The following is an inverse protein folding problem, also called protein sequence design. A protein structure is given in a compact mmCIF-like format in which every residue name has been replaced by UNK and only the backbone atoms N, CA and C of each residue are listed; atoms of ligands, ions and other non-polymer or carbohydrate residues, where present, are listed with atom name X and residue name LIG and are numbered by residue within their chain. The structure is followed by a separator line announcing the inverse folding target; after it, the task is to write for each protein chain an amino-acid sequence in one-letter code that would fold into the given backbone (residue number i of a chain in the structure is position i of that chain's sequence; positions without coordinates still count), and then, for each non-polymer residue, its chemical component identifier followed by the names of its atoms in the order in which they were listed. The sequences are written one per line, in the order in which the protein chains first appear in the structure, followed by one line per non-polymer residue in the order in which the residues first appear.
data_IF_792556802598
#
_entry.id   IF_792556802598
#
_cell.length_a   1.000
_cell.length_b   1.000
_cell.length_c   1.000
_cell.angle_alpha   90.00
_cell.angle_beta   90.00
_cell.angle_gamma   90.00
#
_symmetry.space_group_name_H-M   'P 1'
#
loop_
_entity.id
_entity.type
_entity.pdbx_description
1 polymer ?
#
# COMPACT_ATOMS: atom_id res chain seq x y z
N UNK A 1 0.19 20.74 5.48
CA UNK A 1 0.43 19.42 5.33
C UNK A 1 -0.66 18.46 5.54
N UNK A 2 -0.86 18.07 6.95
CA UNK A 2 -1.97 17.29 6.88
C UNK A 2 -3.50 17.55 6.40
N UNK A 3 -3.27 18.87 6.95
CA UNK A 3 -4.58 19.31 6.70
C UNK A 3 -5.43 19.25 5.17
N UNK A 4 -4.53 19.64 4.66
CA UNK A 4 -4.73 19.29 3.35
C UNK A 4 -4.72 17.91 2.46
N UNK A 5 -4.02 17.01 2.86
CA UNK A 5 -4.34 15.76 2.92
C UNK A 5 -5.37 15.05 3.44
N UNK A 6 -5.95 15.67 4.65
CA UNK A 6 -7.49 15.17 5.49
C UNK A 6 -8.22 15.75 4.81
N UNK A 7 -8.00 16.54 3.66
CA UNK A 7 -9.69 17.59 3.02
C UNK A 7 -9.65 16.56 1.56
N UNK A 8 -8.67 15.85 1.74
CA UNK A 8 -9.00 14.93 0.52
C UNK A 8 -9.82 13.89 0.41
N UNK A 9 -10.40 13.69 2.16
CA UNK A 9 -10.84 12.25 2.63
C UNK A 9 -12.65 12.62 1.71
N UNK A 10 -13.20 11.36 1.35
CA UNK A 10 -14.56 11.85 0.80
C UNK A 10 -15.36 11.34 2.12
N UNK A 11 -14.94 10.00 2.77
CA UNK A 11 -15.64 9.87 3.95
C UNK A 11 -15.18 9.96 5.25
N UNK A 12 -16.46 9.89 6.47
CA UNK A 12 -15.23 10.06 7.64
C UNK A 12 -14.50 9.09 8.16
N UNK A 13 -13.44 9.67 9.03
CA UNK A 13 -12.18 8.80 9.17
C UNK A 13 -12.33 8.61 10.53
N UNK A 14 -13.67 8.33 11.27
CA UNK A 14 -13.94 8.22 12.92
C UNK A 14 -12.90 7.17 13.33
N UNK A 15 -11.94 7.53 14.44
CA UNK A 15 -11.03 6.67 15.17
C UNK A 15 -10.09 6.31 14.54
N UNK A 16 -9.81 7.44 13.92
CA UNK A 16 -8.71 7.27 12.54
C UNK A 16 -7.14 6.99 13.44
N UNK A 17 -6.36 6.12 12.65
CA UNK A 17 -4.88 5.65 13.06
C UNK A 17 -3.95 7.03 12.60
N UNK A 18 -4.40 7.80 11.34
CA UNK A 18 -3.67 9.02 11.22
C UNK A 18 -3.76 9.91 12.22
N UNK A 19 -2.28 9.40 12.88
CA UNK A 19 -1.99 10.41 14.04
C UNK A 19 -0.35 10.36 14.25
N UNK A 20 -0.18 11.56 15.08
CA UNK A 20 1.32 11.83 15.48
C UNK A 20 1.80 10.24 16.09
N UNK A 21 3.34 10.00 15.57
CA UNK A 21 3.31 8.09 16.26
C UNK A 21 5.07 8.53 16.76
N UNK A 22 5.72 9.81 16.72
CA UNK A 22 6.87 10.34 17.26
C UNK A 22 7.16 11.74 17.32
N UNK A 23 7.67 12.22 18.00
CA UNK A 23 8.23 13.73 17.66
C UNK A 23 7.54 14.95 17.79
N UNK A 24 7.26 16.03 17.50
CA UNK A 24 6.75 17.12 17.94
C UNK A 24 5.50 17.61 16.49
N UNK A 25 4.12 18.22 16.99
CA UNK A 25 3.75 18.66 16.31
C UNK A 25 3.83 19.94 15.37
N UNK A 26 4.36 20.79 16.82
CA UNK A 26 5.55 21.92 16.56
C UNK A 26 6.85 22.13 15.70
N UNK A 27 7.00 20.57 14.97
CA UNK A 27 8.23 20.83 14.26
C UNK A 27 7.75 21.48 12.94
N UNK A 28 8.80 22.82 12.76
CA UNK A 28 9.20 23.48 11.38
C UNK A 28 9.64 22.08 10.24
N UNK A 29 9.07 22.06 9.24
CA UNK A 29 9.22 20.93 8.37
C UNK A 29 9.90 21.59 6.70
N UNK A 30 11.32 21.64 6.86
CA UNK A 30 12.14 21.84 5.46
C UNK A 30 12.01 20.72 4.43
N UNK A 31 12.67 19.79 5.06
CA UNK A 31 12.88 18.36 5.17
C UNK A 31 12.32 16.90 4.78
N UNK A 32 10.82 16.59 3.99
CA UNK A 32 10.14 16.03 4.17
C UNK A 32 10.27 14.29 3.63
N UNK A 33 10.23 13.44 4.51
CA UNK A 33 10.57 12.07 4.00
C UNK A 33 9.27 11.43 3.62
N UNK A 34 8.99 10.87 3.01
CA UNK A 34 7.48 9.40 2.81
C UNK A 34 7.93 8.55 3.26
N UNK A 35 7.63 7.51 3.23
CA UNK A 35 7.54 6.05 3.01
C UNK A 35 6.20 4.93 3.02
N UNK A 36 6.58 3.62 2.91
CA UNK A 36 5.24 2.94 2.87
C UNK A 36 5.08 2.61 4.64
N UNK A 37 6.60 1.95 5.31
CA UNK A 37 6.44 1.94 6.44
C UNK A 37 7.98 1.78 7.46
N UNK A 38 7.80 2.83 8.56
CA UNK A 38 8.86 3.03 9.04
C UNK A 38 9.93 2.21 9.80
N UNK A 39 10.56 0.95 9.08
CA UNK A 39 11.53 0.33 9.15
C UNK A 39 12.85 1.00 9.67
N UNK A 40 14.28 -0.03 10.71
CA UNK A 40 14.68 0.81 11.46
C UNK A 40 15.75 1.16 10.44
N UNK A 41 15.85 0.76 9.00
CA UNK A 41 16.67 1.05 7.67
C UNK A 41 16.13 2.21 7.43
N UNK A 42 15.23 2.46 6.96
CA UNK A 42 14.27 4.08 6.30
C UNK A 42 14.66 5.09 7.52
N UNK A 43 14.52 4.64 8.70
CA UNK A 43 14.63 5.81 10.37
C UNK A 43 15.68 5.88 9.54
N UNK A 44 17.28 5.25 9.79
CA UNK A 44 18.63 6.01 10.12
C UNK A 44 18.32 6.25 8.40
N UNK A 45 18.09 6.43 7.21
CA UNK A 45 18.50 6.63 6.48
C UNK A 45 17.73 8.28 6.19
N UNK A 46 16.25 8.28 6.51
CA UNK A 46 15.59 9.54 6.42
C UNK A 46 16.56 10.59 7.25
N UNK A 47 16.74 10.05 8.86
CA UNK A 47 17.38 11.14 9.69
C UNK A 47 19.21 11.65 9.05
N UNK A 48 19.60 10.59 8.71
CA UNK A 48 21.06 10.85 7.99
C UNK A 48 20.79 11.61 6.56
N UNK A 49 19.59 11.83 6.17
CA UNK A 49 19.35 12.75 5.26
C UNK A 49 18.85 13.93 5.60
N UNK A 50 18.66 14.23 6.58
CA UNK A 50 18.25 15.51 7.72
C UNK A 50 16.74 15.79 7.60
N UNK A 51 15.44 14.73 7.31
CA UNK A 51 14.50 14.31 7.52
C UNK A 51 13.80 15.38 8.73
N UNK A 52 13.35 16.44 8.76
CA UNK A 52 11.99 16.81 10.24
C UNK A 52 11.17 15.94 10.27
N UNK A 53 10.21 15.84 9.01
CA UNK A 53 9.33 15.06 9.41
C UNK A 53 9.11 13.47 8.23
N UNK A 54 8.91 12.16 8.99
CA UNK A 54 8.80 11.40 8.22
C UNK A 54 7.10 10.85 8.10
N UNK A 55 6.47 11.05 6.63
CA UNK A 55 5.39 10.43 7.14
C UNK A 55 5.61 8.63 6.34
N UNK A 56 4.12 7.95 7.23
CA UNK A 56 4.80 6.95 6.58
C UNK A 56 3.04 6.38 6.24
N UNK A 57 2.69 5.38 5.82
CA UNK A 57 1.40 4.50 5.66
C UNK A 57 0.87 3.66 6.33
N UNK A 58 1.64 2.48 7.15
CA UNK A 58 1.86 1.40 7.75
C UNK A 58 2.09 1.68 9.32
N UNK A 59 1.67 1.22 10.66
CA UNK A 59 2.33 1.03 11.88
C UNK A 59 3.58 1.09 11.70
N UNK A 60 3.67 2.13 12.90
CA UNK A 60 5.28 2.12 13.64
C UNK A 60 5.74 1.06 13.98
N UNK A 61 5.01 1.12 14.87
CA UNK A 61 4.93 -0.21 15.57
C UNK A 61 3.98 -1.15 15.40
N UNK A 62 3.90 -3.04 15.79
CA UNK A 62 3.59 -4.17 15.20
C UNK A 62 1.82 -4.33 15.53
N UNK A 63 1.16 -3.15 15.51
CA UNK A 63 -0.22 -3.27 16.00
C UNK A 63 -0.83 -2.01 14.82
N UNK A 64 -2.17 -2.20 14.57
CA UNK A 64 -2.92 -1.53 13.64
C UNK A 64 -2.87 0.02 14.22
N UNK A 65 -2.77 0.16 15.54
CA UNK A 65 -3.47 1.29 16.27
C UNK A 65 -2.16 1.69 16.76
N UNK A 66 -0.88 1.07 16.23
CA UNK A 66 0.36 2.03 17.73
C UNK A 66 0.20 1.44 18.88
N UNK A 67 -0.40 0.46 19.23
CA UNK A 67 -0.80 0.16 20.90
C UNK A 67 0.30 -0.82 21.29
N UNK A 68 0.74 -0.48 22.14
CA UNK A 68 2.07 -1.22 22.68
C UNK A 68 1.34 -2.44 24.10
N UNK A 69 0.43 -2.07 24.04
CA UNK A 69 -0.25 -2.88 25.50
C UNK A 69 -0.79 -4.08 24.57
N UNK A 70 -0.68 -4.91 23.72
CA UNK A 70 -0.56 -5.57 22.87
C UNK A 70 0.83 -6.72 22.99
N UNK A 71 1.49 -6.44 22.83
CA UNK A 71 2.98 -6.42 22.50
C UNK A 71 4.16 -6.06 23.67
N UNK A 72 3.84 -6.54 25.28
CA UNK A 72 4.35 -5.24 26.14
C UNK A 72 5.86 -6.01 26.36
N UNK A 73 6.46 -4.98 26.28
CA UNK A 73 7.99 -5.40 26.83
C UNK A 73 9.06 -5.75 25.50
N UNK A 74 8.30 -6.09 24.22
CA UNK A 74 8.47 -6.15 23.01
C UNK A 74 9.95 -5.49 22.95
N UNK A 75 11.19 -6.22 22.54
CA UNK A 75 12.59 -6.18 22.37
C UNK A 75 13.01 -4.98 21.24
N UNK A 76 12.25 -5.70 20.22
CA UNK A 76 12.36 -4.91 18.81
C UNK A 76 11.71 -3.88 18.87
N UNK A 77 10.29 -4.14 19.13
CA UNK A 77 9.62 -2.61 19.22
C UNK A 77 10.30 -1.51 20.07
N UNK A 78 10.88 -1.89 21.47
CA UNK A 78 11.55 -1.13 22.70
C UNK A 78 13.02 -0.49 21.73
N UNK A 79 13.46 -1.54 21.07
CA UNK A 79 14.86 -1.05 20.42
C UNK A 79 14.53 0.23 18.83
N UNK A 80 13.25 -0.37 17.99
CA UNK A 80 12.88 0.61 17.16
C UNK A 80 12.45 1.88 17.91
N UNK A 81 12.01 2.07 19.03
CA UNK A 81 11.08 2.95 19.94
C UNK A 81 12.77 4.17 19.86
N UNK A 82 13.36 3.57 20.84
CA UNK A 82 15.10 4.16 20.94
C UNK A 82 15.75 4.88 20.15
N UNK A 83 15.74 3.79 18.83
CA UNK A 83 15.93 4.86 17.23
C UNK A 83 15.66 5.62 16.92
N UNK A 84 14.12 5.89 17.08
CA UNK A 84 13.73 7.04 16.70
C UNK A 84 13.82 7.92 17.49
N UNK A 85 13.25 7.61 18.67
CA UNK A 85 13.73 9.15 19.98
C UNK A 85 15.27 9.46 19.64
N UNK A 86 15.91 9.03 19.37
CA UNK A 86 17.01 8.86 19.05
C UNK A 86 17.43 9.95 17.95
N UNK A 87 16.82 10.19 16.71
CA UNK A 87 16.55 11.33 15.55
C UNK A 87 16.33 12.76 15.91
N UNK A 88 15.54 12.51 16.85
CA UNK A 88 14.70 13.79 16.96
C UNK A 88 13.90 13.98 16.14
N UNK A 89 13.52 13.16 14.64
CA UNK A 89 12.61 13.19 13.82
C UNK A 89 11.18 13.33 14.33
N UNK A 90 10.04 13.53 13.38
CA UNK A 90 8.47 13.64 13.44
C UNK A 90 8.18 12.02 12.59
N UNK A 91 7.20 11.52 13.13
CA UNK A 91 7.01 10.45 12.11
C UNK A 91 5.47 10.85 12.58
N UNK A 92 4.85 11.18 11.89
CA UNK A 92 3.39 10.83 11.54
C UNK A 92 2.77 10.14 10.77
N UNK A 93 2.06 9.15 11.04
CA UNK A 93 0.92 7.83 10.39
C UNK A 93 -0.08 8.93 9.46
N UNK A 94 -0.31 8.11 7.91
CA UNK A 94 -1.17 8.78 6.92
C UNK A 94 -1.43 7.72 6.16
N UNK A 95 -3.00 7.07 6.63
CA UNK A 95 -3.43 5.54 6.42
C UNK A 95 -4.77 6.00 5.99
N UNK A 96 -5.70 6.20 6.70
CA UNK A 96 -7.39 6.13 6.35
C UNK A 96 -7.37 7.02 6.08
N UNK A 97 -6.91 8.69 5.97
CA UNK A 97 -7.68 9.85 4.87
C UNK A 97 -7.16 9.34 3.52
N UNK A 98 -5.92 8.53 3.11
CA UNK A 98 -5.61 8.37 1.92
C UNK A 98 -6.40 7.18 1.39
N UNK A 99 -7.04 6.03 2.22
CA UNK A 99 -7.86 5.21 1.22
C UNK A 99 -9.52 5.53 1.73
N UNK A 100 -9.92 7.05 2.52
CA UNK A 100 -11.12 7.85 2.03
C UNK A 100 -10.98 8.56 1.28
N UNK A 101 -9.97 8.77 0.22
CA UNK A 101 -9.98 9.56 -0.63
C UNK A 101 -11.34 9.09 -2.06
N UNK A 102 -11.11 9.71 -3.22
CA UNK A 102 -12.18 9.23 -4.06
C UNK A 102 -11.50 9.98 -5.13
N UNK A 103 -10.69 8.98 -6.34
CA UNK A 103 -10.01 8.16 -5.93
C UNK A 103 -9.66 8.17 -4.88
N UNK A 104 -9.20 6.57 -4.19
CA UNK A 104 -8.32 6.27 -3.37
C UNK A 104 -6.85 6.46 -3.57
N UNK A 105 -5.93 7.12 -2.80
CA UNK A 105 -4.97 8.14 -2.83
C UNK A 105 -3.72 7.03 -3.27
N UNK A 106 -3.67 5.44 -2.28
CA UNK A 106 -2.76 4.48 -2.84
C UNK A 106 -3.13 3.94 -4.23
N UNK A 107 -4.56 3.76 -4.29
CA UNK A 107 -4.88 2.77 -5.72
C UNK A 107 -4.62 3.51 -7.03
N UNK A 108 -4.94 5.24 -6.83
CA UNK A 108 -4.74 6.09 -7.60
C UNK A 108 -3.01 6.26 -8.03
N UNK A 109 -2.47 5.94 -6.91
CA UNK A 109 -0.89 6.13 -7.31
C UNK A 109 -0.24 4.97 -7.96
N UNK A 110 -0.43 4.09 -7.59
CA UNK A 110 -0.33 2.63 -8.27
C UNK A 110 -0.54 2.29 -9.66
N UNK A 111 -1.88 2.84 -10.32
CA UNK A 111 -2.70 3.12 -11.42
C UNK A 111 -1.32 3.72 -11.67
N UNK A 112 -1.66 5.12 -11.54
CA UNK A 112 -0.28 6.10 -12.10
C UNK A 112 1.08 5.69 -12.62
N UNK A 113 1.60 4.53 -11.63
CA UNK A 113 2.53 4.19 -12.34
C UNK A 113 2.44 2.75 -12.80
N UNK A 114 1.13 1.68 -12.93
CA UNK A 114 1.25 0.95 -14.38
C UNK A 114 0.63 1.69 -15.58
N UNK A 115 0.19 2.90 -15.46
CA UNK A 115 0.09 3.20 -16.93
C UNK A 115 -0.98 2.78 -17.89
N UNK A 116 -2.31 1.98 -17.11
CA UNK A 116 -3.00 1.11 -17.87
C UNK A 116 -4.05 1.54 -18.81
N UNK A 117 -4.35 1.63 -19.46
CA UNK A 117 -5.35 2.35 -20.71
C UNK A 117 -6.75 1.83 -20.90
N UNK A 118 -7.74 2.29 -19.37
CA UNK A 118 -9.00 1.12 -18.55
C UNK A 118 -10.01 2.52 -17.83
N UNK A 119 -10.57 1.94 -17.49
CA UNK A 119 -11.68 2.75 -16.81
C UNK A 119 -11.58 1.90 -15.36
N UNK A 120 -11.51 3.02 -14.22
CA UNK A 120 -11.36 2.80 -13.09
C UNK A 120 -12.53 3.26 -12.39
N UNK A 121 -13.24 2.54 -11.41
CA UNK A 121 -14.42 2.93 -10.82
C UNK A 121 -14.48 4.02 -9.54
N UNK A 122 -13.38 4.34 -9.22
CA UNK A 122 -12.55 4.99 -7.83
C UNK A 122 -12.69 4.30 -6.80
N UNK A 123 -13.10 3.17 -6.83
CA UNK A 123 -13.01 2.00 -5.65
C UNK A 123 -12.12 1.03 -5.81
N UNK A 124 -12.30 -0.14 -6.75
CA UNK A 124 -11.60 -1.24 -6.90
C UNK A 124 -11.35 -1.78 -8.36
N UNK A 125 -12.53 -1.42 -8.95
CA UNK A 125 -12.43 -2.15 -10.37
C UNK A 125 -11.77 -1.59 -11.39
N UNK A 126 -11.10 -1.88 -12.22
CA UNK A 126 -10.78 -1.29 -13.47
C UNK A 126 -10.99 -2.22 -14.65
N UNK A 127 -11.60 -1.42 -15.25
CA UNK A 127 -11.91 -2.26 -16.68
C UNK A 127 -10.55 -1.89 -18.02
N UNK A 128 -9.91 -3.30 -18.21
CA UNK A 128 -9.39 -2.93 -19.44
C UNK A 128 -9.84 -2.20 -20.99
N UNK A 129 -9.05 -1.56 -21.79
CA UNK A 129 -9.71 -1.41 -22.62
C UNK A 129 -9.19 -2.39 -23.69
N UNK A 130 -8.24 -2.68 -23.02
CA UNK A 130 -7.21 -3.93 -23.78
C UNK A 130 -7.62 -5.19 -23.26
N UNK A 131 -7.97 -6.54 -22.91
CA UNK A 131 -8.08 -7.52 -22.77
C UNK A 131 -6.42 -8.57 -22.33
N UNK A 132 -6.42 -8.93 -21.17
CA UNK A 132 -4.40 -9.49 -21.10
C UNK A 132 -5.36 -10.55 -20.14
N UNK A 133 -4.00 -11.41 -20.41
CA UNK A 133 -3.99 -12.85 -19.43
C UNK A 133 -3.43 -12.21 -17.99
N UNK A 134 -3.48 -13.11 -17.09
CA UNK A 134 -3.18 -12.91 -15.82
C UNK A 134 -1.58 -12.95 -15.85
N UNK A 135 -0.87 -13.62 -16.42
CA UNK A 135 0.28 -13.50 -16.64
C UNK A 135 0.80 -12.50 -17.36
N UNK A 136 0.52 -11.85 -18.06
CA UNK A 136 0.71 -10.39 -18.86
C UNK A 136 0.17 -9.28 -17.42
N UNK A 137 -0.78 -9.20 -17.10
CA UNK A 137 -0.90 -8.63 -15.86
C UNK A 137 -0.13 -8.67 -14.92
N UNK A 138 0.53 -9.94 -14.28
CA UNK A 138 1.76 -10.05 -13.30
C UNK A 138 3.04 -9.99 -14.06
N UNK A 139 3.01 -9.89 -14.89
CA UNK A 139 4.34 -9.58 -15.49
C UNK A 139 4.76 -8.18 -15.41
N UNK A 140 3.31 -7.25 -15.87
CA UNK A 140 3.29 -5.90 -15.64
C UNK A 140 3.42 -5.26 -14.44
N UNK A 141 2.81 -5.98 -13.37
CA UNK A 141 2.83 -5.71 -11.72
C UNK A 141 4.26 -5.39 -11.19
N UNK A 142 5.11 -6.91 -11.84
CA UNK A 142 6.58 -7.10 -11.46
C UNK A 142 7.47 -5.91 -12.15
N UNK A 143 6.81 -5.86 -13.50
CA UNK A 143 7.87 -4.93 -13.78
C UNK A 143 7.65 -3.13 -13.54
N UNK A 144 6.29 -2.84 -13.53
CA UNK A 144 6.21 -1.44 -13.27
C UNK A 144 5.68 -1.26 -11.59
N UNK A 145 5.99 -2.09 -10.79
CA UNK A 145 5.84 -1.58 -9.17
C UNK A 145 7.07 -2.54 -8.49
N UNK A 146 8.00 -3.21 -9.86
CA UNK A 146 9.56 -3.04 -9.35
C UNK A 146 9.43 -4.53 -8.14
N UNK A 147 8.38 -5.51 -8.61
CA UNK A 147 8.53 -7.22 -7.57
C UNK A 147 9.44 -7.79 -7.42
N UNK A 148 9.76 -8.18 -6.74
CA UNK A 148 10.48 -9.42 -7.41
C UNK A 148 9.70 -10.70 -7.87
N UNK A 149 9.07 -11.22 -7.39
CA UNK A 149 7.74 -11.93 -7.73
C UNK A 149 6.17 -11.93 -7.70
N UNK A 150 5.44 -11.74 -8.09
CA UNK A 150 3.77 -12.37 -7.77
C UNK A 150 3.38 -13.56 -7.68
N UNK A 151 2.73 -14.22 -7.20
CA UNK A 151 2.37 -15.35 -6.66
C UNK A 151 0.53 -15.00 -7.27
N UNK A 152 0.26 -16.41 -8.57
CA UNK A 152 -0.50 -16.65 -9.38
C UNK A 152 -1.52 -17.75 -8.61
N UNK A 153 -2.75 -17.79 -9.08
CA UNK A 153 -3.73 -18.83 -8.73
C UNK A 153 -4.58 -18.85 -9.96
N UNK A 154 -5.80 -19.50 -10.16
CA UNK A 154 -6.52 -20.13 -10.89
C UNK A 154 -6.02 -19.59 -12.52
N UNK A 155 -7.24 -19.18 -13.41
CA UNK A 155 -7.09 -18.32 -15.11
C UNK A 155 -5.87 -18.22 -15.39
N UNK A 156 -4.77 -18.53 -15.39
CA UNK A 156 -3.59 -17.67 -15.88
C UNK A 156 -3.81 -17.39 -17.75
N UNK A 157 -4.28 -17.65 -18.36
CA UNK A 157 -4.18 -18.28 -19.69
C UNK A 157 -5.26 -17.48 -20.40
N UNK A 158 -6.47 -17.40 -20.43
CA UNK A 158 -7.54 -16.72 -20.45
C UNK A 158 -7.26 -15.08 -20.46
N UNK A 159 -7.30 -14.25 -21.77
CA UNK A 159 -7.73 -12.79 -21.83
C UNK A 159 -8.97 -12.11 -21.30
N UNK A 160 -8.72 -11.49 -20.30
CA UNK A 160 -9.42 -10.94 -19.20
C UNK A 160 -9.89 -9.53 -19.25
N UNK A 161 -10.76 -8.80 -18.95
CA UNK A 161 -10.58 -7.41 -18.72
C UNK A 161 -11.31 -6.43 -17.13
N UNK A 162 -11.94 -7.14 -16.64
CA UNK A 162 -12.06 -7.19 -15.36
C UNK A 162 -10.93 -7.29 -14.21
N UNK A 163 -10.83 -6.24 -13.56
CA UNK A 163 -9.39 -6.15 -12.83
C UNK A 163 -9.72 -5.43 -11.49
N UNK A 164 -9.60 -6.57 -10.38
CA UNK A 164 -9.63 -5.71 -9.35
C UNK A 164 -8.80 -5.29 -8.27
N UNK A 165 -8.56 -4.22 -8.01
CA UNK A 165 -6.88 -4.12 -7.41
C UNK A 165 -7.74 -3.84 -5.59
N UNK A 166 -7.50 -4.07 -4.85
CA UNK A 166 -7.91 -4.88 -3.63
C UNK A 166 -6.68 -4.87 -2.92
N UNK A 167 -5.83 -4.41 -3.21
CA UNK A 167 -3.93 -3.92 -2.69
C UNK A 167 -3.94 -3.75 -1.03
N UNK A 168 -2.82 -4.16 -0.70
CA UNK A 168 -2.97 -4.52 0.82
C UNK A 168 -3.29 -5.29 1.80
N UNK A 169 -3.86 -5.48 2.91
CA UNK A 169 -4.46 -5.93 3.30
C UNK A 169 -6.33 -5.85 3.98
N UNK A 170 -7.18 -6.05 2.87
CA UNK A 170 -8.08 -5.22 2.65
C UNK A 170 -9.36 -6.76 3.46
N UNK A 171 -8.72 -7.79 3.95
CA UNK A 171 -9.25 -8.64 4.67
C UNK A 171 -9.91 -9.63 3.52
N UNK A 172 -9.89 -11.15 4.22
CA UNK A 172 -11.07 -12.08 3.28
C UNK A 172 -12.32 -12.13 3.10
N UNK A 173 -13.12 -11.47 3.75
CA UNK A 173 -14.67 -11.10 4.09
C UNK A 173 -14.67 -10.38 2.60
N UNK A 174 -14.19 -9.22 2.23
CA UNK A 174 -14.09 -8.17 1.27
C UNK A 174 -13.63 -8.56 0.14
N UNK A 175 -12.41 -9.87 -0.07
CA UNK A 175 -11.98 -10.17 -1.00
C UNK A 175 -13.23 -11.28 -1.45
N UNK A 176 -13.51 -11.89 -0.80
CA UNK A 176 -14.75 -13.05 -0.65
C UNK A 176 -16.09 -12.49 -1.74
N UNK A 177 -16.05 -11.25 -0.83
CA UNK A 177 -17.81 -10.12 -1.46
C UNK A 177 -17.20 -9.88 -2.84
N UNK A 178 -15.99 -9.66 -3.54
CA UNK A 178 -16.04 -8.62 -4.90
C UNK A 178 -15.66 -10.23 -5.59
N UNK A 179 -15.14 -11.41 -5.17
CA UNK A 179 -15.33 -12.58 -5.91
C UNK A 179 -16.13 -12.83 -6.46
N UNK A 180 -17.83 -12.73 -5.66
CA UNK A 180 -18.65 -13.39 -6.61
C UNK A 180 -19.45 -12.58 -7.40
N UNK A 181 -18.49 -11.13 -8.08
CA UNK A 181 -18.71 -10.18 -9.14
C UNK A 181 -18.48 -10.95 -10.31
N UNK A 182 -19.37 -11.01 -11.20
CA UNK A 182 -18.89 -11.69 -12.89
C UNK A 182 -17.62 -10.47 -13.23
N UNK A 183 -17.82 -8.93 -13.46
CA UNK A 183 -16.56 -9.14 -13.77
C UNK A 183 -15.61 -8.80 -12.58
N UNK A 184 -15.70 -9.27 -11.39
CA UNK A 184 -14.11 -9.85 -10.94
C UNK A 184 -13.47 -10.42 -11.93
N UNK A 185 -12.56 -10.46 -12.67
CA UNK A 185 -12.17 -11.68 -13.14
C UNK A 185 -10.49 -11.67 -12.61
N UNK A 186 -10.07 -10.80 -12.37
CA UNK A 186 -8.64 -10.80 -11.60
C UNK A 186 -8.62 -10.15 -10.39
N UNK A 187 -8.28 -10.55 -9.50
CA UNK A 187 -8.31 -10.13 -7.99
C UNK A 187 -6.58 -10.12 -7.69
N UNK A 188 -6.12 -8.70 -7.78
CA UNK A 188 -5.06 -8.56 -7.49
C UNK A 188 -5.17 -7.81 -6.06
N UNK A 189 -4.22 -8.50 -5.11
CA UNK A 189 -4.25 -8.34 -3.61
C UNK A 189 -2.42 -8.27 -2.90
N UNK A 190 -2.90 -7.51 -1.92
CA UNK A 190 -1.58 -7.09 -1.07
C UNK A 190 -0.88 -8.63 0.03
N UNK A 191 -2.23 -8.69 0.96
CA UNK A 191 -2.09 -10.07 1.25
C UNK A 191 -3.49 -10.55 1.23
N UNK A 192 -3.47 -12.05 1.46
CA UNK A 192 -4.83 -13.12 1.45
C UNK A 192 -4.13 -14.45 2.11
N UNK A 193 -5.46 -15.11 2.37
CA UNK A 193 -5.21 -16.43 2.89
C UNK A 193 -5.14 -17.63 1.55
N UNK A 194 -4.31 -18.37 1.71
CA UNK A 194 -4.25 -19.42 1.13
C UNK A 194 -5.57 -20.40 1.11
N UNK A 195 -5.95 -20.95 2.55
CA UNK A 195 -7.09 -22.08 1.89
C UNK A 195 -8.25 -21.44 1.76
N UNK A 196 -8.64 -20.13 2.22
CA UNK A 196 -9.86 -19.90 1.76
C UNK A 196 -9.73 -18.75 0.46
N UNK A 197 -9.31 -17.76 -0.23
CA UNK A 197 -8.93 -17.31 -1.49
C UNK A 197 -8.34 -17.82 -2.47
N UNK A 198 -6.99 -17.77 -2.37
CA UNK A 198 -6.43 -19.39 -2.86
C UNK A 198 -7.06 -20.57 -3.00
N UNK A 199 -8.11 -21.40 -2.54
CA UNK A 199 -9.00 -22.27 -2.96
C UNK A 199 -9.66 -21.83 -3.28
N UNK A 200 -10.79 -20.90 -2.64
CA UNK A 200 -12.01 -20.84 -4.08
C UNK A 200 -10.99 -20.39 -5.71
N UNK A 201 -9.97 -19.22 -5.96
CA UNK A 201 -9.48 -19.42 -7.20
C UNK A 201 -9.14 -20.47 -7.90
N UNK A 202 -9.01 -21.59 -7.41
CA UNK A 202 -8.47 -23.00 -7.77
C UNK A 202 -9.59 -23.48 -7.85
N UNK A 203 -10.52 -23.79 -7.20
CA UNK A 203 -11.98 -24.88 -7.48
C UNK A 203 -12.66 -23.43 -9.08
N UNK A 204 -12.80 -22.20 -8.76
CA UNK A 204 -13.04 -21.47 -9.46
C UNK A 204 -12.94 -21.68 -10.81
N UNK A 205 -11.26 -21.63 -11.11
CA UNK A 205 -10.79 -22.67 -12.43
C UNK A 205 -10.99 -23.73 -12.88
N UNK A 206 -11.10 -24.96 -11.83
CA UNK A 206 -11.29 -26.54 -11.63
C UNK A 206 -12.67 -26.40 -12.37
N UNK A 207 -13.74 -25.56 -12.19
CA UNK A 207 -15.07 -25.68 -12.55
C UNK A 207 -15.73 -24.74 -13.55
N UNK A 208 -14.39 -24.43 -14.16
CA UNK A 208 -14.72 -23.77 -15.48
C UNK A 208 -14.82 -22.33 -15.58
N UNK A 209 -14.63 -21.46 -14.17
CA UNK A 209 -14.99 -20.20 -13.65
C UNK A 209 -13.70 -19.51 -14.45
N UNK A 210 -13.33 -18.43 -15.09
CA UNK A 210 -12.33 -17.51 -15.51
C UNK A 210 -12.15 -16.18 -14.49
N UNK A 211 -11.25 -17.12 -13.24
CA UNK A 211 -10.79 -16.08 -12.30
C UNK A 211 -9.56 -16.12 -11.51
N UNK A 212 -8.57 -15.36 -11.79
CA UNK A 212 -7.25 -15.42 -11.19
C UNK A 212 -7.17 -14.62 -10.07
N UNK A 213 -5.76 -14.98 -9.36
CA UNK A 213 -5.64 -14.27 -7.87
C UNK A 213 -4.14 -13.78 -8.45
N UNK A 214 -3.78 -12.53 -8.09
CA UNK A 214 -2.50 -11.98 -7.91
C UNK A 214 -2.27 -11.43 -6.57
N UNK A 215 -1.34 -12.43 -6.25
CA UNK A 215 -0.70 -11.75 -5.17
C UNK A 215 0.75 -11.27 -4.69
N UNK A 216 0.76 -9.70 -4.56
CA UNK A 216 1.92 -9.09 -4.60
C UNK A 216 2.47 -8.39 -3.48
N UNK A 217 2.34 -9.08 -2.50
CA UNK A 217 2.93 -9.04 -1.57
C UNK A 217 2.37 -7.28 -0.91
N UNK A 218 1.92 -7.05 0.28
CA UNK A 218 1.66 -5.50 1.23
C UNK A 218 2.63 -4.81 0.64
N UNK A 219 3.65 -4.71 0.99
CA UNK A 219 4.39 -3.57 0.67
C UNK A 219 4.61 -2.99 -0.55
N UNK A 220 4.62 -4.13 -1.95
CA UNK A 220 4.92 -4.25 -3.02
C UNK A 220 3.47 -3.42 -3.68
N UNK A 221 2.29 -4.15 -3.28
CA UNK A 221 1.19 -3.48 -3.84
C UNK A 221 0.74 -1.62 -3.39
N UNK A 222 1.57 -1.02 -2.62
CA UNK A 222 0.79 0.16 -2.02
C UNK A 222 1.88 1.13 -1.61
N UNK A 223 3.60 0.67 -1.91
CA UNK A 223 4.56 1.58 -1.73
C UNK A 223 4.35 2.52 -2.73
N UNK A 224 3.83 2.87 -4.05
CA UNK A 224 3.83 3.45 -4.77
C UNK A 224 2.92 4.88 -4.42
N UNK A 225 2.15 4.31 -4.00
CA UNK A 225 1.38 5.60 -3.65
C UNK A 225 2.04 6.46 -2.76
N UNK A 226 2.89 6.22 -1.87
CA UNK A 226 3.79 6.43 -0.71
C UNK A 226 4.76 7.82 -1.59
N UNK A 227 5.31 7.16 -2.79
CA UNK A 227 6.14 7.64 -3.40
C UNK A 227 5.46 9.07 -4.17
N UNK A 228 4.20 8.69 -5.11
CA UNK A 228 3.40 9.52 -6.01
C UNK A 228 2.60 10.77 -4.69
N UNK A 229 2.74 10.59 -3.43
CA UNK A 229 2.16 11.67 -2.24
C UNK A 229 3.39 12.66 -1.60
N UNK A 230 4.88 12.06 -2.13
CA UNK A 230 6.04 12.90 -1.94
C UNK A 230 6.02 13.67 -3.52
N UNK A 231 5.91 13.51 -4.55
CA UNK A 231 5.73 14.12 -5.46
C UNK A 231 4.50 15.32 -5.71
N UNK A 232 3.52 14.74 -5.22
CA UNK A 232 2.26 15.77 -4.88
C UNK A 232 2.30 16.91 -3.43
N UNK A 233 3.35 16.35 -2.96
CA UNK A 233 3.54 17.97 -1.41
C UNK A 233 4.85 18.82 -2.29
N UNK A 234 5.49 17.69 -2.79
CA UNK A 234 7.26 18.79 -3.28
C UNK A 234 6.12 19.70 -4.54
N UNK A 235 4.83 19.58 -5.31
CA UNK A 235 4.78 19.95 -5.90
C UNK A 235 4.01 21.76 -5.21
N UNK A 236 2.97 20.87 -4.02
CA UNK A 236 1.86 21.87 -3.25
C UNK A 236 2.87 22.60 -2.47
N UNK A 237 4.02 22.24 -2.11
CA UNK A 237 4.75 23.77 -0.99
C UNK A 237 6.13 23.72 -1.70
N UNK A 238 6.73 23.49 -2.50
CA UNK A 238 7.99 24.10 -3.53
C UNK A 238 9.03 24.71 -2.25
N UNK A 239 8.93 24.80 -1.48
CA UNK A 239 9.36 25.59 -0.26
C UNK A 239 9.94 24.21 0.72
N UNK A 240 9.50 23.22 0.73
CA UNK A 240 9.91 22.17 0.90
C UNK A 240 10.20 20.42 0.55
N UNK A 241 11.95 20.37 0.40
CA UNK A 241 12.31 19.18 0.24
C UNK A 241 11.60 17.90 0.59
N UNK A 242 11.13 17.25 -0.63
CA UNK A 242 10.19 16.19 -0.31
C UNK A 242 10.84 15.05 -1.18
N UNK A 243 11.40 14.13 -0.53
CA UNK A 243 11.78 12.36 -0.82
C UNK A 243 11.50 11.21 -0.20
N UNK A 244 10.82 10.00 -1.03
CA UNK A 244 10.57 8.98 -1.16
C UNK A 244 11.09 8.12 -0.45
N UNK A 245 11.61 7.37 0.65
CA UNK A 245 13.05 6.38 1.05
C UNK A 245 11.87 4.92 0.98
N UNK A 246 12.13 4.61 0.10
CA UNK A 246 11.93 2.84 -0.52
C UNK A 246 12.30 1.98 0.61
N UNK A 247 11.32 0.96 0.51
CA UNK A 247 11.12 -0.03 1.37
C UNK A 247 11.06 -1.41 0.52
N UNK A 248 12.21 -2.11 0.60
CA UNK A 248 12.17 -3.63 0.46
C UNK A 248 11.32 -4.40 0.48
N UNK A 249 10.62 -5.63 -0.43
CA UNK A 249 9.95 -6.57 -0.02
C UNK A 249 10.38 -6.99 1.50
N UNK A 250 8.91 -7.47 2.25
CA UNK A 250 9.48 -8.73 3.35
C UNK A 250 9.76 -9.58 3.35
N UNK A 251 9.43 -10.84 2.39
CA UNK A 251 10.19 -12.13 1.98
C UNK A 251 11.13 -11.78 1.00
N UNK A 252 12.05 -12.59 0.76
CA UNK A 252 13.02 -13.52 -0.15
C UNK A 252 12.87 -14.39 -0.89
N UNK A 253 13.37 -14.41 -2.18
CA UNK A 253 13.13 -15.69 -3.09
C UNK A 253 14.28 -16.58 -3.85
N UNK A 254 14.45 -17.56 -3.38
CA UNK A 254 15.75 -18.58 -3.70
C UNK A 254 15.96 -18.43 -5.45
N UNK A 255 16.88 -17.57 -5.62
CA UNK A 255 16.95 -17.98 -7.33
C UNK A 255 17.43 -18.81 -7.55
#
# INVERSE_FOLDING_TARGET
IMAEQFAKAKMPCKDTVDTLKAGSAEREVKELATCFIATPEVIRAAADWGADLLITHEPTYYDHRDYDGNIPNNPVMQAKKALLDGTGMTVYRLHDHMHAGRPDGIIAGELKKLQWDCDYDNEFAVHLHQKKTAREIAAELEKKWGLARVRMAGDLDTPMDGVYLMIGAFGEENHMKQLQKDDCQVLVVGETSEWRIGEYIRDAHQLGLHKALLDCGHVGSERGGMEVLAEEIARQHPDIECRYFEVGEVYSYLK
#
